data_IF_895060334344
#
_entry.id   IF_895060334344
#
_cell.length_a   1.000
_cell.length_b   1.000
_cell.length_c   1.000
_cell.angle_alpha   90.00
_cell.angle_beta   90.00
_cell.angle_gamma   90.00
#
_symmetry.space_group_name_H-M   'P 1'
#
loop_
_entity.id
_entity.type
_entity.pdbx_description
1 polymer ?
#
# COMPACT_ATOMS: atom_id res chain seq x y z
N UNK A 1 -8.19 -10.79 -25.32
CA UNK A 1 -6.94 -9.74 -24.78
C UNK A 1 -7.43 -9.31 -23.22
N UNK A 2 -8.44 -8.91 -23.05
CA UNK A 2 -8.87 -8.54 -21.55
C UNK A 2 -8.37 -9.68 -20.89
N UNK A 3 -9.32 -11.09 -20.91
CA UNK A 3 -9.11 -11.59 -20.06
C UNK A 3 -8.05 -12.37 -19.77
N UNK A 4 -6.77 -12.16 -20.59
CA UNK A 4 -4.66 -12.11 -20.32
C UNK A 4 -4.78 -11.31 -19.73
N UNK A 5 -5.15 -9.76 -19.67
CA UNK A 5 -4.52 -8.63 -19.14
C UNK A 5 -5.35 -8.72 -17.77
N UNK A 6 -6.59 -9.08 -16.91
CA UNK A 6 -6.68 -9.22 -15.89
C UNK A 6 -6.00 -10.52 -14.91
N UNK A 7 -5.55 -11.83 -15.72
CA UNK A 7 -4.94 -12.82 -15.01
C UNK A 7 -3.39 -11.93 -15.15
N UNK A 8 -2.70 -11.37 -15.99
CA UNK A 8 -1.37 -10.58 -15.71
C UNK A 8 -1.49 -9.87 -14.38
N UNK A 9 -2.57 -9.11 -14.16
CA UNK A 9 -2.61 -7.89 -13.35
C UNK A 9 -2.78 -8.69 -12.21
N UNK A 10 -3.40 -9.74 -12.03
CA UNK A 10 -3.30 -10.82 -10.67
C UNK A 10 -2.05 -10.95 -10.40
N UNK A 11 -0.96 -11.56 -11.33
CA UNK A 11 0.05 -12.24 -11.11
C UNK A 11 0.97 -11.50 -10.57
N UNK A 12 0.68 -9.91 -10.92
CA UNK A 12 1.57 -8.35 -10.74
C UNK A 12 1.02 -8.33 -9.81
N UNK A 13 -0.14 -8.34 -9.02
CA UNK A 13 -0.63 -7.45 -7.71
C UNK A 13 0.15 -8.43 -6.94
N UNK A 14 -0.16 -10.56 -6.92
CA UNK A 14 0.66 -10.93 -6.26
C UNK A 14 2.04 -10.52 -6.21
N UNK A 15 2.92 -10.06 -6.89
CA UNK A 15 4.41 -9.84 -6.81
C UNK A 15 4.45 -8.34 -6.34
N UNK A 16 3.37 -7.27 -6.28
CA UNK A 16 3.54 -6.44 -5.57
C UNK A 16 2.82 -6.16 -3.81
N UNK A 17 2.14 -7.42 -3.70
CA UNK A 17 1.48 -7.77 -2.63
C UNK A 17 2.96 -8.39 -2.11
N UNK A 18 3.77 -9.40 -2.07
CA UNK A 18 4.84 -9.72 -1.80
C UNK A 18 6.14 -9.36 -1.32
N UNK A 19 6.81 -8.57 -2.45
CA UNK A 19 7.74 -7.50 -3.10
C UNK A 19 7.35 -5.93 -1.88
N UNK A 20 6.98 -5.47 -1.91
CA UNK A 20 5.68 -4.09 -1.80
C UNK A 20 5.79 -4.47 -0.60
N UNK A 21 4.18 -5.08 -0.44
CA UNK A 21 3.34 -5.15 1.30
C UNK A 21 4.28 -5.64 2.25
N UNK A 22 4.68 -7.11 1.71
CA UNK A 22 5.33 -8.39 2.92
C UNK A 22 6.21 -8.22 3.08
N UNK A 23 7.52 -7.92 2.17
CA UNK A 23 8.65 -7.82 2.38
C UNK A 23 8.69 -6.31 2.76
N UNK A 24 9.28 -5.45 2.36
CA UNK A 24 9.59 -4.23 2.38
C UNK A 24 8.50 -3.30 3.40
N UNK A 25 7.17 -2.94 3.30
CA UNK A 25 6.62 -2.40 4.41
C UNK A 25 6.66 -3.16 5.58
N UNK A 26 6.22 -4.42 5.59
CA UNK A 26 5.64 -4.77 6.87
C UNK A 26 6.83 -5.50 7.56
N UNK A 27 7.46 -6.49 6.84
CA UNK A 27 9.02 -6.68 7.56
C UNK A 27 9.84 -6.17 8.21
N UNK A 28 10.24 -5.41 6.50
CA UNK A 28 11.76 -4.67 6.99
C UNK A 28 11.24 -3.43 7.47
N UNK A 29 9.88 -2.74 7.00
CA UNK A 29 9.52 -1.34 7.84
C UNK A 29 8.90 -1.18 9.16
N UNK A 30 7.91 -2.15 9.25
CA UNK A 30 7.14 -1.82 10.16
C UNK A 30 7.78 -3.23 11.48
N UNK A 31 8.72 -3.98 11.17
CA UNK A 31 8.90 -5.15 12.05
C UNK A 31 10.29 -4.85 12.14
N UNK A 32 11.20 -4.34 11.65
CA UNK A 32 12.63 -4.25 11.12
C UNK A 32 13.19 -5.88 11.40
N UNK A 33 12.75 -7.14 10.75
CA UNK A 33 13.48 -8.28 10.58
C UNK A 33 14.56 -8.76 10.04
N UNK A 34 14.90 -7.86 9.29
CA UNK A 34 16.17 -8.18 8.44
C UNK A 34 16.27 -6.40 7.45
N UNK A 35 17.47 -6.21 6.75
CA UNK A 35 17.28 -5.27 6.12
C UNK A 35 17.68 -5.55 4.77
N UNK A 36 17.39 -4.97 3.90
CA UNK A 36 17.21 -5.00 2.24
C UNK A 36 17.85 -3.66 1.54
N UNK A 37 18.54 -4.32 0.46
CA UNK A 37 19.55 -3.11 0.04
C UNK A 37 18.77 -2.15 -0.73
N UNK A 38 19.25 -0.76 -1.48
CA UNK A 38 18.52 0.07 -1.80
C UNK A 38 17.87 -0.15 -2.96
N UNK A 39 18.31 -0.85 -4.04
CA UNK A 39 17.70 -0.86 -5.08
C UNK A 39 16.19 -1.55 -4.73
N UNK A 40 16.16 -2.08 -3.82
CA UNK A 40 14.99 -3.20 -3.44
C UNK A 40 14.09 -2.38 -2.56
N UNK A 41 14.61 -1.65 -1.95
CA UNK A 41 13.89 -0.65 -1.21
C UNK A 41 13.11 0.20 -2.49
N UNK A 42 13.87 0.89 -3.40
CA UNK A 42 13.67 1.82 -4.67
C UNK A 42 12.25 0.96 -5.43
N UNK A 43 12.25 -0.07 -5.77
CA UNK A 43 11.42 -1.05 -6.73
C UNK A 43 10.43 -1.36 -5.66
N UNK A 44 10.37 -1.41 -4.37
CA UNK A 44 9.20 -1.79 -3.62
C UNK A 44 8.01 -0.98 -3.40
N UNK A 45 9.18 0.98 -3.24
CA UNK A 45 8.06 1.54 -3.41
C UNK A 45 7.43 2.26 -4.73
N UNK A 46 8.15 1.81 -5.75
CA UNK A 46 7.57 2.03 -7.13
C UNK A 46 6.49 1.04 -7.51
N UNK A 47 6.64 -0.07 -6.61
CA UNK A 47 5.47 -0.87 -7.01
C UNK A 47 4.28 -0.60 -5.90
N UNK A 48 4.69 -0.03 -5.21
CA UNK A 48 3.28 0.17 -4.10
C UNK A 48 2.95 1.17 -4.46
N UNK A 49 3.38 2.66 -5.00
CA UNK A 49 2.87 3.62 -5.83
C UNK A 49 1.81 3.76 -6.84
N UNK A 50 1.94 2.10 -7.43
CA UNK A 50 1.07 1.78 -8.64
C UNK A 50 -0.25 0.99 -7.74
N UNK A 51 0.07 0.69 -6.74
CA UNK A 51 -1.40 -0.43 -6.18
C UNK A 51 -2.10 0.77 -5.08
N UNK A 52 -1.30 1.65 -4.65
CA UNK A 52 -1.95 3.22 -3.66
C UNK A 52 -2.76 2.70 -2.65
N UNK A 53 -2.83 1.94 -1.78
CA UNK A 53 -3.94 1.54 -0.71
C UNK A 53 -3.59 2.91 0.21
N UNK A 54 -2.72 3.45 0.50
CA UNK A 54 -2.33 4.46 1.20
C UNK A 54 -0.89 4.96 0.93
N UNK A 55 -0.34 6.03 1.38
CA UNK A 55 1.15 6.31 1.34
C UNK A 55 1.99 5.55 1.90
N UNK A 56 3.79 5.03 1.73
CA UNK A 56 4.09 4.04 2.52
C UNK A 56 4.36 4.80 4.17
N UNK A 57 4.73 5.77 3.98
CA UNK A 57 4.69 6.43 5.56
C UNK A 57 3.50 5.99 6.04
N UNK A 58 2.47 6.20 5.59
CA UNK A 58 0.64 5.89 6.48
C UNK A 58 0.27 4.77 6.56
N UNK A 59 0.81 3.57 5.59
CA UNK A 59 0.89 2.37 6.26
C UNK A 59 1.54 1.91 7.22
N UNK A 60 2.62 2.52 6.93
CA UNK A 60 3.48 1.94 7.90
C UNK A 60 2.94 2.17 9.36
N UNK A 61 2.62 3.70 9.46
CA UNK A 61 2.28 4.26 10.50
C UNK A 61 0.87 3.67 11.03
N UNK A 62 0.00 2.81 10.30
CA UNK A 62 -1.32 2.45 10.64
C UNK A 62 -1.08 0.93 11.33
N UNK A 63 -0.07 0.24 10.62
CA UNK A 63 0.26 -1.02 10.81
C UNK A 63 1.13 -0.93 11.93
N UNK A 64 1.89 -0.29 12.67
CA UNK A 64 2.24 0.21 13.94
C UNK A 64 1.23 0.18 14.94
N UNK A 65 0.91 1.17 14.26
CA UNK A 65 -1.02 1.38 15.47
C UNK A 65 -1.59 0.25 15.90
N UNK A 66 -1.83 -0.31 14.60
CA UNK A 66 -2.73 -1.51 14.60
C UNK A 66 -1.77 -2.87 15.77
N UNK A 67 -0.86 -3.03 15.39
CA UNK A 67 -0.01 -3.71 16.48
C UNK A 67 0.12 -3.63 18.07
N UNK A 68 -0.03 -2.23 18.19
CA UNK A 68 0.03 -1.56 19.86
C UNK A 68 -1.09 -1.47 20.23
N UNK A 69 -2.32 -1.59 19.83
CA UNK A 69 -3.55 -1.06 19.87
C UNK A 69 -5.05 -2.64 19.25
N UNK A 70 -3.99 -3.70 18.78
CA UNK A 70 -4.86 -4.85 17.91
C UNK A 70 -6.16 -4.64 18.64
N UNK A 71 -7.70 -4.78 18.11
CA UNK A 71 -8.83 -5.48 18.66
C UNK A 71 -9.38 -3.90 19.98
N UNK A 72 -8.86 -3.38 20.00
CA UNK A 72 -9.40 -1.94 20.58
C UNK A 72 -9.65 -0.88 19.80
N UNK A 73 -10.41 -0.10 20.89
CA UNK A 73 -11.13 0.89 19.95
C UNK A 73 -9.83 1.81 19.31
N UNK A 74 -8.61 1.86 19.73
CA UNK A 74 -7.43 2.86 19.03
C UNK A 74 -7.13 2.10 17.89
N UNK A 75 -7.39 0.67 17.79
CA UNK A 75 -6.73 0.41 16.55
C UNK A 75 -7.28 0.86 14.97
N UNK A 76 -5.97 1.54 14.35
CA UNK A 76 -7.01 2.63 12.96
C UNK A 76 -7.90 1.24 12.64
N UNK A 77 -7.76 0.12 12.29
CA UNK A 77 -8.12 -0.59 10.92
C UNK A 77 -9.38 -1.50 11.96
N UNK A 78 -9.56 -1.64 13.18
CA UNK A 78 -10.56 -2.99 14.09
C UNK A 78 -12.22 -2.49 12.99
N UNK A 79 -12.11 -3.39 12.46
CA UNK A 79 -13.76 -3.65 11.53
C UNK A 79 -14.35 -3.59 12.74
N UNK A 80 -14.37 -4.42 14.02
CA UNK A 80 -15.47 -4.20 15.43
C UNK A 80 -15.31 -2.42 15.38
N UNK A 81 -14.79 -1.74 15.92
CA UNK A 81 -14.78 -0.15 16.00
C UNK A 81 -14.90 0.99 14.75
N UNK A 82 -14.56 0.16 13.41
CA UNK A 82 -13.96 1.46 12.39
C UNK A 82 -15.45 1.04 11.89
N UNK A 83 -16.06 -0.67 11.69
CA UNK A 83 -17.19 -0.97 10.80
C UNK A 83 -16.14 -1.87 9.59
N UNK A 84 -16.98 -2.40 9.33
CA UNK A 84 -16.68 -3.92 8.01
C UNK A 84 -16.62 -3.48 6.95
N UNK A 85 -17.32 -2.49 6.80
CA UNK A 85 -17.12 -2.37 5.19
C UNK A 85 -16.16 -0.90 4.75
N UNK A 86 -15.60 0.09 5.83
CA UNK A 86 -14.54 0.58 5.74
C UNK A 86 -13.24 0.15 5.72
N UNK A 87 -13.44 -0.72 6.78
CA UNK A 87 -12.00 -1.54 6.70
C UNK A 87 -12.31 -2.71 5.47
N UNK A 88 -13.45 -3.24 4.95
CA UNK A 88 -12.91 -4.30 3.93
C UNK A 88 -12.34 -3.36 2.36
N UNK A 89 -13.08 -2.19 2.33
CA UNK A 89 -12.31 -1.25 1.19
C UNK A 89 -11.65 -0.31 1.60
N UNK A 90 -11.22 -0.33 2.84
CA UNK A 90 -10.18 0.41 3.13
C UNK A 90 -10.17 2.09 2.69
N UNK A 91 -10.84 2.59 3.04
CA UNK A 91 -12.10 3.94 3.25
C UNK A 91 -11.59 4.66 4.55
N UNK A 92 -11.58 3.98 5.85
CA UNK A 92 -11.66 4.27 7.00
C UNK A 92 -9.89 5.04 6.88
N UNK A 93 -10.12 6.26 8.09
CA UNK A 93 -8.88 7.22 8.04
C UNK A 93 -8.74 7.33 9.18
N UNK A 94 -7.46 7.64 9.32
CA UNK A 94 -6.66 8.29 10.65
C UNK A 94 -6.52 9.77 11.11
N UNK A 95 -7.52 10.16 11.64
CA UNK A 95 -7.06 11.99 12.04
C UNK A 95 -6.18 12.29 12.62
N UNK A 96 -5.62 10.83 13.42
CA UNK A 96 -4.43 11.73 14.49
C UNK A 96 -3.24 10.39 14.42
N UNK A 97 -2.15 10.56 13.93
CA UNK A 97 -0.64 9.55 13.84
C UNK A 97 0.23 10.25 14.79
N UNK A 98 -0.09 9.80 16.30
CA UNK A 98 1.38 9.89 16.99
C UNK A 98 2.64 9.77 16.06
N UNK A 99 3.17 11.15 16.51
CA UNK A 99 4.66 10.33 15.76
C UNK A 99 5.94 9.58 16.41
N UNK A 100 5.31 9.17 16.89
CA UNK A 100 6.07 8.06 17.77
C UNK A 100 6.02 6.45 16.41
N UNK A 101 5.01 6.51 15.79
CA UNK A 101 4.76 5.41 14.70
C UNK A 101 5.64 5.99 13.42
N UNK A 102 5.86 6.92 13.15
CA UNK A 102 5.93 7.71 11.84
C UNK A 102 7.37 8.52 11.55
N UNK A 103 7.64 9.19 13.21
CA UNK A 103 8.85 9.80 13.14
C UNK A 103 9.95 9.12 12.43
N UNK A 104 10.66 8.07 12.49
CA UNK A 104 11.68 7.17 11.97
C UNK A 104 11.80 7.03 10.30
N UNK A 105 10.56 7.20 9.84
CA UNK A 105 10.40 7.18 8.60
C UNK A 105 10.97 8.17 7.58
N UNK A 106 10.13 9.66 8.27
CA UNK A 106 11.11 10.42 7.82
C UNK A 106 12.44 11.02 7.40
N UNK A 107 13.09 10.15 8.26
CA UNK A 107 14.72 10.67 8.02
C UNK A 107 15.03 9.85 6.44
N UNK A 108 14.08 8.98 5.60
CA UNK A 108 14.05 8.43 4.67
C UNK A 108 13.85 9.30 3.11
N UNK A 109 14.67 10.05 2.83
CA UNK A 109 14.28 10.92 1.66
C UNK A 109 13.24 9.97 0.76
N UNK A 110 13.45 8.80 -0.07
CA UNK A 110 12.53 8.07 -0.85
C UNK A 110 11.18 8.05 -0.04
N UNK A 111 11.02 7.68 0.79
CA UNK A 111 9.74 7.60 1.90
C UNK A 111 9.21 9.05 1.76
N UNK A 112 9.90 9.70 2.14
CA UNK A 112 9.71 11.46 2.07
C UNK A 112 8.80 11.71 0.96
N UNK A 113 9.76 11.39 -0.45
CA UNK A 113 9.05 11.79 -1.83
C UNK A 113 7.82 11.02 -2.21
N UNK A 114 7.75 9.67 -1.92
CA UNK A 114 6.43 8.25 -2.33
C UNK A 114 5.28 9.48 -1.36
N UNK A 115 5.73 9.64 -0.15
CA UNK A 115 4.42 10.41 0.64
C UNK A 115 4.16 11.50 0.61
N UNK A 116 4.73 12.75 -0.32
CA UNK A 116 4.53 14.24 -0.77
C UNK A 116 4.18 14.40 -2.18
N UNK A 117 4.22 13.22 -3.10
CA UNK A 117 4.20 12.79 -4.48
C UNK A 117 3.44 11.64 -4.72
N UNK A 118 2.91 11.33 -4.05
CA UNK A 118 1.90 9.97 -4.09
C UNK A 118 0.73 10.16 -4.99
N UNK A 119 0.30 11.20 -5.02
CA UNK A 119 -0.90 11.50 -5.80
C UNK A 119 -0.49 11.93 -7.37
N UNK A 120 0.55 12.38 -7.61
CA UNK A 120 1.20 12.95 -8.96
C UNK A 120 1.46 11.54 -9.58
N UNK A 121 2.49 11.08 -8.91
CA UNK A 121 2.75 9.52 -9.05
C UNK A 121 1.65 8.51 -9.55
N UNK A 122 0.38 8.62 -8.73
CA UNK A 122 -0.62 7.86 -9.42
C UNK A 122 -1.31 8.47 -10.70
N UNK A 123 -1.73 9.70 -10.70
CA UNK A 123 -2.15 9.89 -11.52
C UNK A 123 -1.53 9.90 -13.08
N UNK A 124 0.01 10.30 -12.81
CA UNK A 124 0.72 10.24 -14.30
C UNK A 124 1.05 8.73 -14.50
N UNK A 125 0.84 7.61 -12.95
CA UNK A 125 1.36 6.03 -13.63
C UNK A 125 0.13 6.01 -14.28
N UNK A 126 -1.41 5.98 -13.51
CA UNK A 126 -2.30 6.05 -14.63
C UNK A 126 -2.50 6.51 -16.48
N UNK A 127 -2.05 7.35 -16.65
CA UNK A 127 -2.77 8.36 -17.97
C UNK A 127 -1.61 7.39 -18.43
N UNK A 128 0.14 7.70 -18.00
CA UNK A 128 0.95 7.09 -19.42
C UNK A 128 0.51 5.69 -19.69
N UNK A 129 0.36 4.67 -18.47
CA UNK A 129 -0.20 3.80 -18.94
C UNK A 129 -1.33 3.09 -19.59
N UNK A 130 -2.54 3.97 -19.61
CA UNK A 130 -3.66 4.16 -20.36
C UNK A 130 -3.28 4.43 -21.93
N UNK A 131 -2.18 5.51 -21.93
CA UNK A 131 -1.80 5.88 -23.00
C UNK A 131 -1.47 4.72 -24.05
N UNK A 132 -0.40 3.86 -23.43
CA UNK A 132 0.17 2.50 -23.75
C UNK A 132 -0.35 1.89 -24.73
N UNK A 133 -1.73 1.19 -23.42
CA UNK A 133 -3.41 0.75 -24.07
C UNK A 133 -3.69 0.39 -22.73
N UNK A 134 -5.05 0.65 -23.44
CA UNK A 134 -6.15 -0.05 -22.14
C UNK A 134 -6.29 -1.15 -21.38
N UNK A 135 -5.34 -2.18 -22.38
CA UNK A 135 -5.00 -3.91 -21.65
C UNK A 135 -3.87 -3.18 -20.76
N UNK A 136 -2.97 -2.62 -21.33
CA UNK A 136 -2.03 -2.66 -20.13
C UNK A 136 -2.01 -1.56 -18.83
N UNK A 137 -2.79 -0.87 -19.59
CA UNK A 137 -3.89 -0.36 -17.63
C UNK A 137 -4.36 -1.01 -16.93
N UNK A 138 -5.41 -1.95 -17.78
CA UNK A 138 -6.25 -2.97 -16.80
C UNK A 138 -5.13 -3.75 -16.21
N UNK A 139 -4.21 -4.28 -16.40
CA UNK A 139 -2.75 -4.97 -15.99
C UNK A 139 -2.15 -4.42 -14.93
N UNK A 140 -1.81 -3.44 -15.22
CA UNK A 140 -0.83 -2.84 -15.06
C UNK A 140 -1.43 -1.88 -13.36
N UNK A 141 -2.39 -1.34 -13.66
CA UNK A 141 -3.07 -0.07 -12.25
C UNK A 141 -4.59 -0.68 -12.15
N UNK A 142 -5.12 -1.04 -13.23
CA UNK A 142 -6.40 -1.04 -12.36
C UNK A 142 -6.77 -2.43 -11.55
N UNK A 143 -6.35 -3.27 -12.25
CA UNK A 143 -6.26 -4.98 -11.27
C UNK A 143 -5.75 -4.74 -9.72
N UNK A 144 -4.60 -4.03 -9.90
CA UNK A 144 -3.61 -4.10 -8.47
C UNK A 144 -4.47 -3.38 -7.76
N UNK A 145 -4.89 -2.23 -8.47
CA UNK A 145 -5.22 -0.92 -7.00
C UNK A 145 -6.78 -1.48 -6.53
N UNK A 146 -7.54 -2.56 -7.23
CA UNK A 146 -8.60 -3.50 -6.55
C UNK A 146 -8.07 -3.87 -5.98
N UNK A 147 -7.28 -4.97 -6.44
CA UNK A 147 -6.63 -6.09 -5.75
C UNK A 147 -6.34 -5.83 -4.34
N UNK A 148 -5.49 -4.50 -4.14
CA UNK A 148 -5.04 -3.96 -3.17
C UNK A 148 -5.89 -3.60 -2.19
N UNK A 149 -6.68 -2.43 -2.48
CA UNK A 149 -7.82 -2.12 -1.57
C UNK A 149 -8.91 -3.11 -0.92
N UNK A 150 -9.01 -4.17 -1.52
CA UNK A 150 -10.19 -5.48 -1.42
C UNK A 150 -9.40 -6.55 -0.38
N UNK A 151 -8.33 -6.56 -1.27
CA UNK A 151 -7.17 -7.88 -0.33
C UNK A 151 -6.48 -7.47 1.31
N UNK A 152 -6.26 -5.81 0.98
CA UNK A 152 -5.88 -5.49 2.10
C UNK A 152 -7.08 -5.30 3.10
N UNK A 153 -8.28 -5.05 2.99
CA UNK A 153 -9.59 -4.63 3.83
C UNK A 153 -9.91 -6.50 4.26
N UNK A 154 -10.09 -7.26 3.44
CA UNK A 154 -9.99 -8.52 3.73
C UNK A 154 -9.44 -9.84 4.67
N UNK A 155 -7.66 -9.40 5.09
CA UNK A 155 -6.94 -9.70 5.88
C UNK A 155 -7.27 -8.64 7.08
N UNK A 156 -7.88 -7.34 7.33
CA UNK A 156 -8.33 -7.01 8.74
C UNK A 156 -9.72 -7.09 8.57
N UNK A 157 -10.81 -7.52 8.06
CA UNK A 157 -11.81 -7.55 8.62
C UNK A 157 -11.95 -9.08 8.97
#
# INVERSE_FOLDING_TARGET
MIVTSVIVGLIWSQIISHFGASILLHRYYCHKQFDVPKWFEAIGLAMLMVACIRTPIGWIASHRMHHNHSDSEKDPHSWKHVGYWKVLFTTWDIKNISPKYSRDLFKNPMLVFCHHHWLKILIITNIVSFIISPYFWIAFCAIPFVFAKVGFGLLNT
#
